data_IF_244922889320
#
_entry.id   IF_244922889320
#
_cell.length_a   1.000
_cell.length_b   1.000
_cell.length_c   1.000
_cell.angle_alpha   90.00
_cell.angle_beta   90.00
_cell.angle_gamma   90.00
#
_symmetry.space_group_name_H-M   'P 1'
#
loop_
_entity.id
_entity.type
_entity.pdbx_description
1 polymer ?
#
# COMPACT_ATOMS: atom_id res chain seq x y z
N UNK A 1 -29.05 15.61 -25.29
CA UNK A 1 -28.86 14.48 -25.43
C UNK A 1 -27.19 14.86 -26.13
N UNK A 2 -26.28 14.07 -24.86
CA UNK A 2 -24.66 15.17 -25.06
C UNK A 2 -24.24 13.49 -25.40
N UNK A 3 -23.42 13.40 -26.42
CA UNK A 3 -22.91 12.08 -26.87
C UNK A 3 -21.85 12.14 -25.75
N UNK A 4 -21.41 11.33 -25.05
CA UNK A 4 -20.45 10.65 -24.00
C UNK A 4 -19.56 10.25 -24.93
N UNK A 5 -18.84 10.44 -26.02
CA UNK A 5 -17.93 9.99 -26.94
C UNK A 5 -16.92 9.16 -26.23
N UNK A 6 -17.29 8.04 -26.38
CA UNK A 6 -16.74 6.78 -25.87
C UNK A 6 -15.22 6.95 -25.48
N UNK A 7 -14.38 6.57 -24.12
CA UNK A 7 -13.27 6.95 -23.29
C UNK A 7 -12.37 6.51 -24.69
N UNK A 8 -11.34 7.51 -25.52
CA UNK A 8 -10.22 7.29 -26.36
C UNK A 8 -8.75 8.01 -25.77
N UNK A 9 -7.80 7.38 -25.62
CA UNK A 9 -6.64 8.10 -25.60
C UNK A 9 -5.78 8.02 -24.53
N UNK A 10 -4.21 8.09 -24.43
CA UNK A 10 -3.45 7.58 -23.30
C UNK A 10 -3.45 8.21 -21.76
N UNK A 11 -3.44 7.60 -21.16
CA UNK A 11 -3.26 7.92 -19.60
C UNK A 11 -2.15 7.29 -18.92
N UNK A 12 -1.48 8.39 -17.92
CA UNK A 12 -0.61 8.23 -17.42
C UNK A 12 -0.99 7.57 -15.77
N UNK A 13 -0.63 6.48 -15.32
CA UNK A 13 -0.73 6.31 -13.90
C UNK A 13 -0.01 6.17 -12.82
N UNK A 14 0.00 6.33 -11.53
CA UNK A 14 1.07 6.31 -11.02
C UNK A 14 0.64 5.12 -9.69
N UNK A 15 1.71 4.54 -8.73
CA UNK A 15 1.08 3.81 -7.19
C UNK A 15 1.98 3.14 -6.64
N UNK A 16 2.38 3.16 -5.82
CA UNK A 16 2.93 2.41 -4.71
C UNK A 16 3.10 1.72 -5.62
N UNK A 17 4.86 0.56 -5.47
CA UNK A 17 5.31 -0.67 -6.24
C UNK A 17 4.45 -1.73 -6.13
N UNK A 18 4.71 -1.82 -5.24
CA UNK A 18 3.60 -3.17 -4.43
C UNK A 18 2.02 -2.79 -4.74
N UNK A 19 1.79 -2.27 -4.47
CA UNK A 19 0.15 -2.05 -4.81
C UNK A 19 -0.19 -2.05 -6.10
N UNK A 20 0.67 -1.36 -6.80
CA UNK A 20 0.53 -1.26 -8.25
C UNK A 20 0.29 -2.57 -9.03
N UNK A 21 1.14 -3.57 -8.73
CA UNK A 21 1.72 -4.78 -8.93
C UNK A 21 -0.12 -5.65 -8.41
N UNK A 22 0.00 -5.77 -7.31
CA UNK A 22 -0.88 -6.82 -6.92
C UNK A 22 -2.63 -6.20 -7.16
N UNK A 23 -2.67 -5.10 -7.07
CA UNK A 23 -4.01 -4.24 -6.84
C UNK A 23 -4.18 -3.84 -7.98
N UNK A 24 -3.63 -2.86 -8.72
CA UNK A 24 -4.22 -1.73 -9.74
C UNK A 24 -3.91 -2.35 -10.82
N UNK A 25 -3.03 -3.40 -11.13
CA UNK A 25 -2.13 -3.70 -12.16
C UNK A 25 -3.46 -4.86 -13.02
N UNK A 26 -4.21 -5.75 -12.19
CA UNK A 26 -5.45 -6.85 -12.72
C UNK A 26 -6.53 -5.86 -13.08
N UNK A 27 -6.96 -4.57 -12.25
CA UNK A 27 -7.84 -3.72 -12.24
C UNK A 27 -8.07 -2.60 -13.70
N UNK A 28 -6.32 -2.22 -14.23
CA UNK A 28 -5.93 -1.57 -15.25
C UNK A 28 -6.16 -2.61 -16.51
N UNK A 29 -5.94 -4.11 -16.45
CA UNK A 29 -6.18 -4.83 -17.44
C UNK A 29 -7.74 -4.83 -17.67
N UNK A 30 -8.77 -5.01 -17.08
CA UNK A 30 -10.04 -5.39 -16.84
C UNK A 30 -10.53 -3.98 -17.64
N UNK A 31 -9.84 -2.51 -17.28
CA UNK A 31 -10.38 -1.47 -18.04
C UNK A 31 -10.13 -1.27 -19.50
N UNK A 32 -8.93 -1.63 -19.73
CA UNK A 32 -8.15 -1.55 -21.04
C UNK A 32 -9.18 -2.91 -21.67
N UNK A 33 -9.54 -3.68 -21.40
CA UNK A 33 -10.71 -5.01 -21.91
C UNK A 33 -11.92 -4.19 -22.27
N UNK A 34 -12.01 -3.72 -21.08
CA UNK A 34 -13.84 -2.97 -21.65
C UNK A 34 -13.54 -1.67 -22.96
N UNK A 35 -12.74 -0.69 -22.29
CA UNK A 35 -12.47 0.35 -23.45
C UNK A 35 -10.95 0.53 -24.12
N UNK A 36 -11.37 -0.36 -25.57
CA UNK A 36 -10.07 -0.84 -26.58
C UNK A 36 -9.62 0.59 -27.29
N UNK A 37 -10.22 1.32 -26.66
CA UNK A 37 -9.94 3.15 -27.52
C UNK A 37 -8.88 4.09 -26.41
N UNK A 38 -8.69 2.96 -25.28
CA UNK A 38 -7.79 3.89 -24.09
C UNK A 38 -6.67 2.76 -23.80
N UNK A 39 -5.18 3.54 -24.03
CA UNK A 39 -4.10 3.28 -23.57
C UNK A 39 -3.08 3.90 -21.93
N UNK A 40 -2.92 2.89 -21.34
CA UNK A 40 -2.45 3.45 -20.10
C UNK A 40 -0.50 3.07 -19.95
N UNK A 41 -0.03 4.01 -20.01
CA UNK A 41 1.67 4.25 -19.13
C UNK A 41 1.36 3.57 -17.68
N UNK A 42 1.84 2.73 -16.86
CA UNK A 42 1.82 2.49 -15.62
C UNK A 42 3.03 2.66 -15.21
N UNK A 43 3.07 3.62 -13.70
CA UNK A 43 4.90 3.67 -13.25
C UNK A 43 4.67 3.91 -11.88
N UNK A 44 4.82 2.30 -11.11
CA UNK A 44 4.76 1.95 -9.64
C UNK A 44 5.87 2.20 -9.00
N UNK A 45 6.03 3.01 -8.01
CA UNK A 45 7.35 3.76 -7.24
C UNK A 45 6.85 3.45 -5.99
N UNK A 46 8.01 3.39 -5.05
CA UNK A 46 7.88 3.49 -3.86
C UNK A 46 8.62 4.74 -3.16
N UNK A 47 8.27 5.79 -4.33
CA UNK A 47 8.85 7.37 -3.89
C UNK A 47 7.56 8.14 -3.60
N UNK A 48 7.93 9.50 -3.49
CA UNK A 48 7.27 10.73 -3.31
C UNK A 48 7.08 11.17 -5.30
N UNK A 49 6.04 11.24 -5.97
CA UNK A 49 6.27 11.31 -7.22
C UNK A 49 4.93 12.79 -7.42
N UNK A 50 5.98 13.71 -8.03
CA UNK A 50 5.15 14.90 -8.32
C UNK A 50 3.87 14.82 -9.77
N UNK A 51 2.66 14.85 -9.28
CA UNK A 51 1.95 14.60 -10.22
C UNK A 51 1.71 15.14 -11.54
N UNK A 52 2.26 16.66 -11.20
CA UNK A 52 2.85 17.66 -12.75
C UNK A 52 3.59 17.54 -13.22
N UNK A 53 4.65 17.57 -13.17
CA UNK A 53 5.88 17.67 -13.57
C UNK A 53 5.93 15.47 -13.74
N UNK A 54 5.86 14.92 -14.03
CA UNK A 54 6.02 13.24 -14.36
C UNK A 54 4.81 13.56 -15.13
N UNK A 55 3.97 13.92 -15.33
CA UNK A 55 2.81 14.24 -16.39
C UNK A 55 2.12 13.22 -16.17
N UNK A 56 1.29 13.19 -14.99
CA UNK A 56 0.62 11.70 -13.88
C UNK A 56 -1.12 12.56 -14.34
N UNK A 57 -1.90 11.68 -15.01
CA UNK A 57 -3.07 11.88 -14.98
C UNK A 57 -3.97 11.29 -13.78
N UNK A 58 -4.00 9.94 -13.34
CA UNK A 58 -4.49 9.25 -11.94
C UNK A 58 -3.35 8.53 -11.48
N UNK A 59 -3.27 9.00 -9.79
CA UNK A 59 -2.51 8.22 -9.03
C UNK A 59 -3.03 7.36 -7.50
N UNK A 60 -2.88 7.05 -7.29
CA UNK A 60 -2.98 5.89 -6.07
C UNK A 60 -2.63 6.52 -4.70
N UNK A 61 -2.65 6.88 -4.23
CA UNK A 61 -1.60 7.79 -2.81
C UNK A 61 -2.30 7.49 -1.53
N UNK A 62 -1.87 7.32 -0.21
CA UNK A 62 -2.22 7.16 1.01
C UNK A 62 -2.03 9.36 0.99
N UNK A 63 -3.60 9.94 1.24
CA UNK A 63 -3.92 10.78 2.05
C UNK A 63 -3.67 11.88 1.21
N UNK A 64 -4.35 12.82 0.47
CA UNK A 64 -3.79 13.48 -0.03
C UNK A 64 -5.09 15.12 -0.47
N UNK A 65 -4.32 16.33 -0.44
CA UNK A 65 -5.03 17.44 -0.32
C UNK A 65 -5.71 17.57 -1.53
N UNK A 66 -5.43 17.12 -2.52
CA UNK A 66 -6.16 17.14 -3.83
C UNK A 66 -7.20 16.26 -4.02
N UNK A 67 -8.14 16.94 -5.07
CA UNK A 67 -9.45 15.86 -5.23
C UNK A 67 -9.19 14.45 -5.56
N UNK A 68 -9.90 13.86 -4.39
CA UNK A 68 -9.49 12.64 -4.26
C UNK A 68 -10.91 12.18 -4.57
N UNK A 69 -10.98 10.68 -4.95
CA UNK A 69 -12.31 9.39 -4.38
C UNK A 69 -11.43 8.81 -3.22
N UNK A 70 -11.82 8.65 -1.81
CA UNK A 70 -11.30 6.99 -1.01
C UNK A 70 -11.72 5.78 -1.55
N UNK A 71 -11.28 5.12 -2.19
CA UNK A 71 -11.48 3.45 -2.51
C UNK A 71 -11.68 2.81 -1.34
N UNK A 72 -10.64 3.06 -0.33
CA UNK A 72 -10.40 2.00 0.97
C UNK A 72 -9.73 2.58 1.94
N UNK A 73 -8.96 1.76 2.82
CA UNK A 73 -7.99 1.58 3.80
C UNK A 73 -7.28 0.63 3.72
N UNK A 74 -5.84 0.58 3.88
CA UNK A 74 -5.05 -0.76 4.39
C UNK A 74 -4.60 -0.61 5.77
N UNK A 75 -4.01 -1.78 7.05
CA UNK A 75 -3.63 -1.87 7.83
C UNK A 75 -1.86 -1.53 7.77
N UNK A 76 -1.14 -1.24 8.65
CA UNK A 76 0.58 -1.45 8.84
C UNK A 76 0.07 -2.73 10.02
N UNK A 77 1.34 -3.13 9.81
CA UNK A 77 1.29 -4.64 10.38
C UNK A 77 2.65 -4.71 10.29
N UNK A 78 2.90 -5.42 11.37
CA UNK A 78 4.50 -5.71 11.67
C UNK A 78 4.11 -7.53 11.39
N UNK A 79 5.74 -8.16 10.89
CA UNK A 79 5.51 -9.32 10.39
C UNK A 79 7.01 -10.18 10.70
N UNK A 80 6.88 -11.41 11.50
CA UNK A 80 7.94 -11.94 11.02
C UNK A 80 7.98 -13.44 10.55
N UNK A 81 8.89 -14.38 9.80
CA UNK A 81 8.85 -15.25 9.91
C UNK A 81 8.55 -16.52 11.40
N UNK A 82 7.84 -17.61 11.20
CA UNK A 82 7.40 -18.61 12.18
C UNK A 82 8.96 -18.86 12.85
N UNK A 83 10.09 -19.45 12.07
CA UNK A 83 10.93 -19.81 12.50
C UNK A 83 12.39 -18.81 13.18
N UNK A 84 12.08 -17.37 13.06
CA UNK A 84 12.53 -16.14 14.08
C UNK A 84 11.87 -16.39 15.26
N UNK A 85 10.27 -15.99 15.01
CA UNK A 85 9.91 -16.37 16.34
C UNK A 85 10.03 -17.50 17.30
N UNK A 86 10.48 -18.58 16.85
CA UNK A 86 10.82 -19.92 17.39
C UNK A 86 11.72 -19.72 18.35
N UNK A 87 12.65 -18.79 17.68
CA UNK A 87 14.42 -18.95 17.57
C UNK A 87 14.69 -17.88 18.98
N UNK A 88 13.61 -16.72 18.86
CA UNK A 88 13.60 -15.36 19.60
C UNK A 88 12.33 -14.97 20.37
N UNK A 89 11.60 -15.70 20.38
CA UNK A 89 10.26 -15.05 20.83
C UNK A 89 9.26 -14.05 20.01
N UNK A 90 8.08 -13.73 19.90
CA UNK A 90 7.12 -12.83 19.86
C UNK A 90 7.50 -11.80 20.45
N UNK A 91 7.38 -10.26 20.00
CA UNK A 91 7.52 -8.90 20.96
C UNK A 91 5.92 -9.06 21.31
N UNK A 92 5.91 -8.91 22.76
CA UNK A 92 4.90 -9.06 23.93
C UNK A 92 4.01 -7.03 23.47
N UNK A 93 5.07 -6.35 23.34
CA UNK A 93 5.29 -4.69 23.24
C UNK A 93 5.92 -4.20 22.14
N UNK A 94 5.39 -3.03 21.52
CA UNK A 94 6.86 -2.13 20.94
C UNK A 94 7.97 -2.15 21.10
N UNK A 95 8.18 -1.59 22.49
CA UNK A 95 9.47 -1.77 22.81
C UNK A 95 10.20 -2.96 23.00
N UNK A 96 9.64 -3.76 22.99
CA UNK A 96 10.73 -5.20 22.50
C UNK A 96 11.37 -5.24 21.35
N UNK A 97 10.83 -4.44 20.20
CA UNK A 97 11.64 -4.36 18.80
C UNK A 97 12.94 -3.60 19.26
N UNK A 98 13.53 -3.11 20.25
CA UNK A 98 14.81 -3.06 20.73
C UNK A 98 15.43 -4.09 20.80
N UNK A 99 15.22 -5.45 21.03
CA UNK A 99 16.14 -6.43 21.56
C UNK A 99 15.85 -7.28 20.32
N UNK A 100 15.13 -6.85 18.97
CA UNK A 100 14.91 -7.86 18.06
C UNK A 100 15.65 -7.40 17.15
N UNK A 101 16.16 -8.34 16.20
CA UNK A 101 16.45 -7.91 14.64
C UNK A 101 15.15 -7.29 13.84
N UNK A 102 15.43 -5.78 13.96
CA UNK A 102 14.17 -5.22 12.69
C UNK A 102 15.28 -4.90 11.42
N UNK A 103 14.01 -5.11 10.13
CA UNK A 103 14.66 -5.11 8.70
C UNK A 103 13.51 -3.48 8.50
N UNK A 104 13.82 -2.46 8.61
CA UNK A 104 13.67 -1.54 8.38
C UNK A 104 12.83 -1.36 6.84
N UNK A 105 11.38 -1.05 6.70
CA UNK A 105 11.47 -0.67 5.38
C UNK A 105 10.90 0.92 5.35
N UNK A 106 12.51 1.66 4.46
CA UNK A 106 12.39 2.84 4.57
C UNK A 106 10.94 3.84 4.49
N UNK A 107 9.93 3.17 3.50
CA UNK A 107 8.94 3.63 3.37
C UNK A 107 7.72 3.58 4.28
N UNK A 108 7.87 2.68 5.33
CA UNK A 108 6.92 2.90 6.38
C UNK A 108 7.71 3.38 7.48
N UNK A 109 9.15 3.62 7.63
CA UNK A 109 9.73 3.23 9.17
C UNK A 109 11.13 4.64 8.74
N UNK A 110 10.46 5.96 7.73
CA UNK A 110 11.73 6.91 6.92
C UNK A 110 12.47 7.42 8.50
N UNK A 111 12.45 7.47 9.62
CA UNK A 111 13.38 7.55 10.87
C UNK A 111 13.73 6.99 11.54
N UNK A 112 13.49 5.26 10.99
CA UNK A 112 14.05 4.09 12.19
C UNK A 112 12.96 3.82 13.08
N UNK A 113 12.03 4.91 12.80
CA UNK A 113 10.71 4.64 14.07
C UNK A 113 9.83 3.78 13.77
N UNK A 114 8.93 3.03 14.40
CA UNK A 114 7.61 2.64 14.37
C UNK A 114 6.83 3.13 14.99
N UNK A 115 5.52 3.39 14.43
CA UNK A 115 4.72 4.32 14.71
C UNK A 115 3.61 3.20 15.31
N UNK A 116 3.06 3.37 16.68
CA UNK A 116 2.13 2.51 17.26
C UNK A 116 0.70 3.39 17.57
N UNK A 117 -0.04 2.17 18.10
CA UNK A 117 -1.09 2.54 19.13
C UNK A 117 -1.02 2.15 20.61
N UNK A 118 -1.12 3.05 21.55
CA UNK A 118 -0.88 2.34 22.99
C UNK A 118 -1.90 3.48 23.75
N UNK A 119 -3.03 2.96 24.71
CA UNK A 119 -4.17 3.80 25.00
C UNK A 119 -4.24 4.79 24.79
N UNK A 120 -5.19 4.53 22.99
CA UNK A 120 -5.40 5.10 22.47
C UNK A 120 -4.81 6.42 22.10
N UNK A 121 -3.82 6.51 22.67
CA UNK A 121 -2.80 7.80 21.66
C UNK A 121 -1.47 7.23 20.71
N UNK A 122 -1.17 7.63 19.59
CA UNK A 122 -0.17 7.47 18.70
C UNK A 122 1.26 7.83 19.63
N UNK A 123 2.04 6.50 19.35
CA UNK A 123 3.45 6.61 20.13
C UNK A 123 4.26 5.94 18.87
N UNK A 124 6.09 6.44 19.57
CA UNK A 124 6.43 6.04 18.92
C UNK A 124 7.96 4.63 19.20
N UNK A 125 7.97 4.11 18.97
CA UNK A 125 9.11 3.55 19.36
C UNK A 125 10.86 3.55 18.35
N UNK A 126 11.67 4.05 18.82
CA UNK A 126 13.05 3.93 17.88
C UNK A 126 13.77 2.51 17.88
N UNK A 127 13.78 2.04 16.50
CA UNK A 127 14.75 0.89 16.27
C UNK A 127 16.34 1.05 15.46
N UNK A 128 16.94 0.08 15.89
CA UNK A 128 18.34 0.04 15.46
C UNK A 128 18.52 -1.01 14.29
N UNK A 129 17.92 -0.85 13.10
CA UNK A 129 17.58 -1.87 11.93
C UNK A 129 19.28 -2.16 11.72
N UNK A 130 19.22 -3.45 11.17
CA UNK A 130 20.70 -4.27 10.91
C UNK A 130 20.78 -4.11 9.16
N UNK A 131 19.65 -4.02 8.90
CA UNK A 131 18.99 -3.82 7.16
C UNK A 131 17.99 -2.73 6.71
N UNK A 132 18.31 -1.94 6.36
CA UNK A 132 17.50 -1.17 5.65
C UNK A 132 17.21 -1.22 3.85
N UNK A 133 16.04 -1.33 3.74
CA UNK A 133 15.98 -1.20 2.14
C UNK A 133 14.47 -0.57 1.50
N UNK A 134 14.49 -0.04 0.77
CA UNK A 134 13.28 0.77 0.16
C UNK A 134 11.87 0.35 -0.62
N UNK A 135 12.59 -1.09 -0.90
CA UNK A 135 11.80 -2.63 -1.76
C UNK A 135 11.06 -3.10 -0.63
N UNK A 136 10.01 -3.43 -0.87
CA UNK A 136 8.79 -3.83 -0.06
C UNK A 136 9.07 -5.54 -0.34
N UNK A 137 8.94 -5.95 -1.24
CA UNK A 137 10.04 -7.38 -1.56
C UNK A 137 11.00 -7.68 -1.19
N UNK A 138 11.96 -6.84 -0.97
CA UNK A 138 13.13 -7.57 -0.60
C UNK A 138 12.86 -7.16 1.33
N UNK A 139 12.49 -6.66 1.62
CA UNK A 139 11.84 -6.77 3.16
C UNK A 139 11.07 -7.66 3.66
N UNK A 140 10.23 -8.58 2.89
CA UNK A 140 9.36 -9.76 2.93
C UNK A 140 10.43 -10.77 3.20
N UNK A 141 11.29 -10.96 1.88
CA UNK A 141 11.90 -11.73 1.45
C UNK A 141 12.77 -12.15 3.14
N UNK A 142 13.24 -10.63 3.09
CA UNK A 142 14.72 -10.97 4.62
C UNK A 142 13.76 -11.51 5.52
N UNK A 143 12.58 -11.62 5.63
CA UNK A 143 11.38 -11.65 7.11
C UNK A 143 10.95 -13.45 6.83
N UNK A 144 10.89 -13.42 5.56
CA UNK A 144 10.37 -15.14 5.20
C UNK A 144 11.94 -15.61 5.51
N UNK A 145 13.18 -15.31 5.25
CA UNK A 145 14.56 -15.96 5.91
C UNK A 145 14.93 -15.91 7.05
N UNK A 146 14.00 -15.57 7.62
CA UNK A 146 14.34 -15.60 9.28
C UNK A 146 14.83 -14.36 9.73
N UNK A 147 15.26 -13.51 9.12
CA UNK A 147 16.41 -12.01 9.72
C UNK A 147 16.11 -11.06 10.34
N UNK A 148 14.52 -11.29 10.70
CA UNK A 148 13.93 -10.67 11.69
C UNK A 148 12.09 -9.92 11.55
N UNK A 149 12.04 -9.15 12.44
CA UNK A 149 10.63 -8.78 12.37
C UNK A 149 10.97 -7.06 11.63
N UNK A 150 9.51 -6.96 10.48
CA UNK A 150 9.55 -6.13 9.34
C UNK A 150 7.65 -5.10 9.60
N UNK A 151 8.12 -3.79 8.94
CA UNK A 151 6.45 -3.54 9.17
C UNK A 151 6.18 -3.95 7.37
N UNK A 152 5.05 -4.19 7.70
CA UNK A 152 4.52 -4.19 6.08
C UNK A 152 2.63 -3.40 5.94
N UNK A 153 2.26 -3.23 4.88
CA UNK A 153 1.32 -3.31 4.17
C UNK A 153 0.08 -4.37 4.18
N UNK A 154 -1.20 -4.41 5.00
CA UNK A 154 -1.80 -5.86 4.42
C UNK A 154 -1.89 -6.05 3.40
N UNK A 155 -1.95 -5.49 2.42
CA UNK A 155 -2.03 -6.05 0.73
C UNK A 155 -0.41 -6.47 0.69
N UNK A 156 0.85 -5.98 1.08
CA UNK A 156 1.67 -6.62 0.75
C UNK A 156 2.32 -8.04 1.32
N UNK A 157 1.41 -8.63 2.38
CA UNK A 157 1.50 -9.81 2.79
C UNK A 157 0.82 -10.46 3.16
N UNK A 158 -0.80 -10.76 2.32
CA UNK A 158 -1.62 -11.22 2.45
C UNK A 158 -1.66 -13.31 2.08
N UNK A 159 -0.56 -13.21 0.94
CA UNK A 159 -0.06 -14.68 0.54
C UNK A 159 0.73 -15.02 1.49
N UNK A 160 1.61 -14.46 1.84
CA UNK A 160 2.68 -14.93 2.85
C UNK A 160 1.55 -15.49 4.57
N UNK A 161 0.69 -14.51 4.92
CA UNK A 161 0.16 -15.10 6.03
C UNK A 161 -0.61 -16.29 5.90
N UNK A 162 -1.36 -15.85 4.29
CA UNK A 162 -2.22 -17.15 4.25
C UNK A 162 -1.61 -18.75 4.21
N UNK A 163 -0.15 -18.45 3.43
CA UNK A 163 0.67 -19.62 3.35
C UNK A 163 1.37 -19.93 4.14
N UNK A 164 1.26 -18.61 5.73
CA UNK A 164 1.83 -19.18 7.05
C UNK A 164 3.58 -19.30 6.82
N UNK A 165 3.76 -18.61 6.05
CA UNK A 165 5.15 -17.90 5.82
C UNK A 165 5.87 -16.73 6.24
N UNK A 166 4.84 -15.98 7.01
CA UNK A 166 4.85 -15.30 7.83
C UNK A 166 4.18 -14.91 8.77
N UNK A 167 4.44 -14.72 10.21
CA UNK A 167 3.09 -14.18 11.22
C UNK A 167 2.37 -12.46 11.51
N UNK A 168 1.66 -12.42 11.84
CA UNK A 168 1.95 -10.89 12.29
C UNK A 168 2.04 -10.85 14.15
N UNK A 169 3.03 -9.68 14.32
CA UNK A 169 2.77 -9.40 15.74
C UNK A 169 2.84 -7.75 15.91
N UNK A 170 2.69 -7.64 17.62
CA UNK A 170 2.44 -6.48 18.34
C UNK A 170 0.81 -6.08 17.47
N UNK A 171 -0.24 -6.66 16.99
CA UNK A 171 -1.15 -6.49 16.37
C UNK A 171 -2.21 -5.77 17.38
N UNK A 172 -2.38 -5.86 18.27
CA UNK A 172 -3.67 -4.75 19.20
C UNK A 172 -2.61 -3.51 19.31
N UNK A 173 -1.04 -3.09 18.96
CA UNK A 173 -0.87 -1.56 18.63
C UNK A 173 -0.69 -1.21 17.56
N UNK A 174 -1.13 -1.88 16.45
CA UNK A 174 -1.15 -1.79 14.77
C UNK A 174 -1.80 -0.25 15.03
N UNK A 175 -1.50 1.00 14.63
CA UNK A 175 -1.41 2.21 14.16
C UNK A 175 -2.64 2.46 13.18
N UNK A 176 -3.85 3.04 12.87
CA UNK A 176 -5.06 3.48 12.46
C UNK A 176 -4.72 3.06 11.10
N UNK A 177 -5.97 2.27 10.42
CA UNK A 177 -5.76 2.21 9.31
C UNK A 177 -5.74 3.71 7.98
N UNK A 178 -4.43 3.00 7.02
CA UNK A 178 -4.02 4.42 6.20
C UNK A 178 -4.98 4.06 4.53
N UNK A 179 -6.16 5.44 4.83
CA UNK A 179 -6.28 5.41 3.56
C UNK A 179 -6.02 5.28 2.39
N UNK A 180 -6.78 4.77 1.35
CA UNK A 180 -6.40 4.30 0.38
C UNK A 180 -7.33 5.83 -0.87
N UNK A 181 -6.50 6.51 -1.50
CA UNK A 181 -6.99 7.46 -2.22
C UNK A 181 -6.61 7.43 -4.07
N UNK A 182 -7.86 7.27 -5.02
CA UNK A 182 -7.98 7.84 -6.28
C UNK A 182 -7.58 9.65 -6.34
N UNK A 183 -6.70 9.58 -7.10
CA UNK A 183 -6.94 11.24 -7.43
C UNK A 183 -6.22 11.53 -8.32
N UNK A 184 -6.85 12.74 -9.14
CA UNK A 184 -6.69 13.06 -10.32
C UNK A 184 -5.68 14.72 -10.01
N UNK A 185 -4.84 15.22 -11.07
CA UNK A 185 -4.49 16.51 -10.99
C UNK A 185 -5.89 17.46 -10.81
N UNK A 186 -5.50 18.62 -10.07
CA UNK A 186 -6.63 19.68 -9.73
C UNK A 186 -6.55 20.44 -10.83
N UNK A 187 -7.87 21.20 -11.04
CA UNK A 187 -7.47 22.26 -11.85
C UNK A 187 -7.88 22.58 -13.36
N UNK A 188 -7.99 20.96 -14.08
CA UNK A 188 -8.49 21.01 -15.59
C UNK A 188 -9.75 20.10 -15.40
N UNK A 189 -10.41 20.48 -16.61
CA UNK A 189 -11.39 19.68 -16.93
C UNK A 189 -11.76 18.21 -16.82
N UNK A 190 -12.05 16.99 -16.29
CA UNK A 190 -11.54 16.11 -16.02
C UNK A 190 -11.76 15.33 -17.71
N UNK A 191 -10.99 14.67 -18.26
CA UNK A 191 -11.50 13.97 -18.85
C UNK A 191 -12.18 12.96 -19.09
N UNK A 192 -12.81 12.43 -20.18
CA UNK A 192 -13.77 11.43 -20.44
C UNK A 192 -12.91 10.09 -20.02
N UNK A 193 -11.61 9.65 -20.61
CA UNK A 193 -11.13 8.65 -20.11
C UNK A 193 -10.38 8.59 -18.81
N UNK A 194 -10.22 9.93 -17.86
CA UNK A 194 -9.62 9.70 -16.65
C UNK A 194 -11.80 9.91 -15.34
N UNK A 195 -12.35 10.16 -16.17
CA UNK A 195 -13.62 9.81 -15.02
C UNK A 195 -14.25 8.44 -15.12
N UNK A 196 -13.89 8.01 -16.67
CA UNK A 196 -14.28 6.24 -16.84
C UNK A 196 -13.15 5.63 -16.17
N UNK A 197 -11.37 5.73 -16.08
CA UNK A 197 -11.16 5.22 -15.30
C UNK A 197 -11.64 4.88 -14.04
N UNK A 198 -11.66 6.43 -13.12
CA UNK A 198 -12.26 6.10 -11.57
C UNK A 198 -13.38 5.64 -11.57
N UNK A 199 -14.45 5.61 -12.52
CA UNK A 199 -15.73 5.38 -12.35
C UNK A 199 -16.04 3.86 -12.20
N UNK A 200 -14.77 3.50 -13.17
CA UNK A 200 -14.28 2.04 -13.46
C UNK A 200 -13.95 1.10 -12.16
N UNK A 201 -12.37 1.73 -11.67
CA UNK A 201 -11.51 1.69 -10.55
C UNK A 201 -11.96 1.72 -9.50
N UNK A 202 -12.91 2.59 -8.89
CA UNK A 202 -13.29 2.89 -7.63
C UNK A 202 -13.40 1.42 -6.89
N UNK A 203 -14.30 1.51 -7.65
CA UNK A 203 -15.57 -0.11 -6.81
C UNK A 203 -14.90 -1.28 -6.96
N UNK A 204 -13.85 -1.63 -7.83
CA UNK A 204 -13.08 -2.95 -7.84
C UNK A 204 -12.08 -2.62 -6.77
N UNK A 205 -11.39 -1.25 -6.54
CA UNK A 205 -10.25 -1.06 -5.80
C UNK A 205 -10.88 -1.57 -4.30
N UNK A 206 -12.21 -0.97 -3.90
CA UNK A 206 -12.59 -1.32 -2.91
C UNK A 206 -13.26 -2.65 -2.38
N UNK A 207 -13.42 -3.41 -3.21
CA UNK A 207 -13.79 -5.12 -3.32
C UNK A 207 -12.46 -5.42 -2.73
N UNK A 208 -11.17 -4.84 -3.37
CA UNK A 208 -9.86 -5.79 -3.34
C UNK A 208 -9.43 -5.58 -2.15
N UNK A 209 -9.60 -3.92 -1.78
CA UNK A 209 -9.36 -3.86 -0.36
C UNK A 209 -10.26 -4.37 0.81
N UNK A 210 -11.11 -4.64 0.27
CA UNK A 210 -12.35 -4.95 1.96
C UNK A 210 -11.60 -6.39 1.74
N UNK A 211 -11.27 -7.23 0.82
CA UNK A 211 -10.63 -8.81 1.05
C UNK A 211 -9.47 -8.62 1.39
N UNK A 212 -8.38 -7.85 1.59
CA UNK A 212 -7.59 -7.69 2.48
C UNK A 212 -7.19 -6.62 3.30
N UNK A 213 -8.55 -6.65 3.96
CA UNK A 213 -8.98 -6.19 5.63
C UNK A 213 -10.38 -7.00 6.18
N UNK A 214 -9.81 -8.64 6.03
CA UNK A 214 -10.66 -9.19 6.83
C UNK A 214 -10.78 -9.10 8.00
N UNK A 215 -12.21 -8.45 8.73
CA UNK A 215 -12.37 -8.33 10.29
C UNK A 215 -12.62 -7.05 10.40
N UNK A 216 -13.79 -6.46 10.79
CA UNK A 216 -14.36 -5.42 11.17
C UNK A 216 -15.73 -4.75 11.01
N UNK A 217 -16.49 -6.36 11.12
CA UNK A 217 -17.40 -5.88 12.04
C UNK A 217 -17.43 -5.79 13.33
#
# INVERSE_FOLDING_TARGET
MGETGAPTGHMNLTAAATFGRSVLAPVISDFLEAHPGVSVSARFLDRVVDLIEEDIDIAVLPDSSLVARRVGAVRRKMVASPDYLAAHGAPDAPAALRDHAVIAFTGLMPNREWRHRARGRVRTVAVEPRFEVNDALSVLAAAEAGKGVCPALSYMVGDELAAGRLMPVLEDFSPAPVPVHLVHQQGRLVPPKVRAFMDFAAPRLAAALGDLSPEGG
#
